data_IF_917316189300
#
_entry.id   IF_917316189300
#
_cell.length_a   1.000
_cell.length_b   1.000
_cell.length_c   1.000
_cell.angle_alpha   90.00
_cell.angle_beta   90.00
_cell.angle_gamma   90.00
#
_symmetry.space_group_name_H-M   'P 1'
#
loop_
_entity.id
_entity.type
_entity.pdbx_description
1 polymer ?
#
# COMPACT_ATOMS: atom_id res chain seq x y z
N UNK A 1 -11.37 -12.85 12.50
CA UNK A 1 -10.88 -14.02 11.79
C UNK A 1 -9.78 -13.54 11.30
N UNK A 2 -9.03 -14.50 10.51
CA UNK A 2 -7.77 -14.49 10.09
C UNK A 2 -7.34 -14.84 8.90
N UNK A 3 -7.05 -14.18 7.42
CA UNK A 3 -6.62 -14.27 6.22
C UNK A 3 -5.46 -14.36 6.33
N UNK A 4 -4.77 -15.81 5.52
CA UNK A 4 -3.47 -15.64 5.02
C UNK A 4 -3.12 -15.45 3.53
N UNK A 5 -2.33 -14.83 2.82
CA UNK A 5 -2.03 -14.74 1.49
C UNK A 5 -0.61 -15.15 1.26
N UNK A 6 -0.55 -15.87 0.66
CA UNK A 6 1.01 -16.21 0.00
C UNK A 6 1.27 -15.61 -1.55
N UNK A 7 2.20 -15.06 -1.51
CA UNK A 7 2.12 -15.05 -3.20
C UNK A 7 2.67 -16.53 -3.68
N UNK A 8 2.46 -16.58 -5.19
CA UNK A 8 2.37 -17.80 -6.02
C UNK A 8 4.19 -17.65 -6.57
N UNK A 9 4.74 -18.70 -6.65
CA UNK A 9 6.29 -18.49 -7.55
C UNK A 9 6.43 -17.89 -8.96
N UNK A 10 5.00 -17.86 -9.76
CA UNK A 10 5.52 -17.15 -10.82
C UNK A 10 5.07 -15.50 -10.37
N UNK A 11 4.50 -14.78 -9.57
CA UNK A 11 4.28 -13.53 -9.02
C UNK A 11 5.56 -13.51 -8.41
N UNK A 12 6.38 -14.25 -7.84
CA UNK A 12 7.83 -14.10 -7.10
C UNK A 12 8.46 -13.63 -8.06
N UNK A 13 8.72 -14.53 -8.84
CA UNK A 13 9.76 -14.60 -10.20
C UNK A 13 9.80 -13.27 -10.59
N UNK A 14 8.23 -12.47 -11.44
CA UNK A 14 8.32 -11.54 -12.20
C UNK A 14 8.85 -9.89 -11.15
N UNK A 15 8.85 -10.42 -10.08
CA UNK A 15 9.29 -9.23 -9.13
C UNK A 15 10.71 -9.11 -9.19
N UNK A 16 11.28 -10.20 -9.63
CA UNK A 16 13.13 -10.75 -8.82
C UNK A 16 13.64 -10.04 -10.38
N UNK A 17 15.22 -9.18 -9.73
CA UNK A 17 15.34 -8.13 -10.45
C UNK A 17 17.19 -7.94 -10.24
N UNK A 18 17.74 -8.69 -11.16
CA UNK A 18 19.52 -8.57 -11.07
C UNK A 18 19.90 -10.07 -10.33
N UNK A 19 20.35 -9.75 -9.36
CA UNK A 19 21.14 -10.60 -8.25
C UNK A 19 20.15 -10.92 -7.32
N UNK A 20 19.02 -9.82 -7.30
CA UNK A 20 17.92 -10.34 -5.84
C UNK A 20 16.51 -11.29 -6.49
N UNK A 21 16.64 -12.20 -5.24
CA UNK A 21 15.55 -12.82 -5.64
C UNK A 21 13.96 -13.12 -4.22
N UNK A 22 13.16 -12.79 -4.53
CA UNK A 22 12.00 -12.97 -3.72
C UNK A 22 11.51 -14.22 -3.60
N UNK A 23 11.96 -14.91 -2.51
CA UNK A 23 11.93 -16.34 -2.01
C UNK A 23 10.34 -16.71 -1.46
N UNK A 24 10.00 -15.21 -0.67
CA UNK A 24 8.72 -15.53 0.07
C UNK A 24 8.50 -14.26 0.36
N UNK A 25 6.88 -14.03 -0.10
CA UNK A 25 5.55 -12.90 0.47
C UNK A 25 4.51 -13.35 1.18
N UNK A 26 4.08 -13.17 2.00
CA UNK A 26 3.25 -13.95 2.90
C UNK A 26 2.51 -12.46 3.87
N UNK A 27 1.43 -12.45 3.67
CA UNK A 27 0.84 -11.66 4.73
C UNK A 27 -0.77 -12.27 5.44
N UNK A 28 -0.84 -11.45 6.47
CA UNK A 28 -1.87 -12.00 7.44
C UNK A 28 -2.56 -10.82 7.54
N UNK A 29 -3.95 -10.62 7.57
CA UNK A 29 -5.24 -9.81 7.86
C UNK A 29 -5.82 -10.48 8.91
N UNK A 30 -6.16 -9.51 9.92
CA UNK A 30 -6.84 -9.95 11.25
C UNK A 30 -7.89 -8.74 10.93
N UNK A 31 -9.06 -9.72 11.13
CA UNK A 31 -10.54 -8.99 11.04
C UNK A 31 -11.21 -8.94 12.11
N UNK A 32 -12.03 -8.01 12.12
CA UNK A 32 -12.96 -7.89 13.36
C UNK A 32 -14.55 -8.82 13.08
N UNK A 33 -14.21 -9.68 14.06
CA UNK A 33 -15.68 -10.82 13.19
C UNK A 33 -17.07 -9.97 13.69
N UNK A 34 -16.98 -8.93 14.52
CA UNK A 34 -18.03 -7.70 14.68
C UNK A 34 -18.46 -6.93 13.70
N UNK A 35 -17.64 -6.61 13.16
CA UNK A 35 -17.40 -5.53 11.98
C UNK A 35 -16.99 -5.89 10.67
N UNK A 36 -16.55 -6.56 10.71
CA UNK A 36 -15.59 -7.15 9.24
C UNK A 36 -14.38 -6.33 8.63
N UNK A 37 -14.35 -5.65 9.63
CA UNK A 37 -12.72 -4.52 9.69
C UNK A 37 -11.95 -4.84 9.60
N UNK A 38 -10.29 -4.75 9.17
CA UNK A 38 -8.90 -5.26 9.31
C UNK A 38 -8.68 -4.16 10.29
N UNK A 39 -7.91 -4.69 11.51
CA UNK A 39 -7.28 -4.41 12.64
C UNK A 39 -6.37 -4.32 12.67
N UNK A 40 -5.24 -5.41 12.17
CA UNK A 40 -4.18 -5.53 12.07
C UNK A 40 -3.77 -6.72 10.56
N UNK A 41 -2.37 -5.88 10.24
CA UNK A 41 -1.89 -5.85 9.14
C UNK A 41 -0.80 -6.72 9.40
N UNK A 42 0.19 -8.22 9.19
CA UNK A 42 1.59 -8.46 9.26
C UNK A 42 1.77 -8.60 7.53
N UNK A 43 2.95 -8.37 7.42
CA UNK A 43 3.58 -8.96 6.14
C UNK A 43 4.65 -8.96 6.10
N UNK A 44 5.16 -10.57 5.39
CA UNK A 44 6.60 -10.54 5.58
C UNK A 44 7.35 -10.90 4.18
N UNK A 45 8.22 -10.62 4.19
CA UNK A 45 8.62 -10.32 2.66
C UNK A 45 10.73 -10.91 2.65
N UNK A 46 10.56 -12.25 2.25
CA UNK A 46 11.83 -12.95 2.55
C UNK A 46 12.95 -12.60 1.19
N UNK A 47 13.98 -11.88 1.20
CA UNK A 47 15.01 -11.75 -0.10
C UNK A 47 15.87 -12.56 -0.19
N UNK A 48 16.37 -13.13 -1.11
CA UNK A 48 17.73 -13.52 -1.28
C UNK A 48 18.90 -12.49 -2.31
N UNK A 49 19.86 -12.13 -2.16
CA UNK A 49 20.66 -11.40 -2.46
C UNK A 49 22.20 -12.31 -2.87
N UNK A 50 22.33 -12.67 -4.08
CA UNK A 50 23.52 -13.26 -4.58
C UNK A 50 24.42 -12.55 -5.37
N UNK A 51 25.97 -12.42 -4.86
CA UNK A 51 26.73 -11.48 -5.91
C UNK A 51 27.47 -12.14 -6.36
N UNK A 52 28.19 -12.32 -7.91
CA UNK A 52 28.89 -13.29 -8.35
C UNK A 52 30.19 -13.64 -7.85
N UNK A 53 30.15 -14.91 -7.78
CA UNK A 53 31.07 -15.71 -6.72
C UNK A 53 31.24 -15.21 -5.36
N UNK A 54 30.21 -15.02 -4.66
CA UNK A 54 30.29 -14.58 -3.19
C UNK A 54 28.94 -15.29 -2.13
N UNK A 55 29.07 -15.43 -1.11
CA UNK A 55 28.13 -15.70 0.09
C UNK A 55 26.79 -15.32 -0.07
N UNK A 56 25.75 -15.84 -0.03
CA UNK A 56 24.08 -15.53 -0.32
C UNK A 56 23.99 -14.51 0.89
N UNK A 57 23.63 -13.60 0.42
CA UNK A 57 22.89 -12.19 1.53
C UNK A 57 21.09 -12.68 2.14
N UNK A 58 20.63 -12.99 3.01
CA UNK A 58 19.63 -13.04 3.09
C UNK A 58 18.87 -11.87 4.28
N UNK A 59 17.49 -11.28 3.67
CA UNK A 59 16.81 -10.13 4.09
C UNK A 59 15.67 -10.23 4.65
N UNK A 60 15.03 -10.41 5.86
CA UNK A 60 13.33 -10.35 5.79
C UNK A 60 13.11 -9.05 6.16
N UNK A 61 12.23 -8.04 6.00
CA UNK A 61 11.28 -7.69 6.18
C UNK A 61 9.71 -7.66 6.67
N UNK A 62 9.98 -7.62 7.82
CA UNK A 62 8.61 -7.61 8.49
C UNK A 62 7.88 -6.66 8.67
N UNK A 63 6.79 -6.30 8.41
CA UNK A 63 5.55 -5.23 8.74
C UNK A 63 4.70 -5.10 9.33
N UNK A 64 4.48 -4.65 10.71
CA UNK A 64 3.54 -5.25 11.12
C UNK A 64 2.54 -3.75 11.34
N UNK A 65 1.18 -3.87 11.09
CA UNK A 65 0.29 -2.40 10.85
C UNK A 65 -1.12 -2.68 11.44
N UNK A 66 -1.21 -1.66 12.40
CA UNK A 66 -2.32 -1.45 13.14
C UNK A 66 -3.29 -0.88 12.52
N UNK A 67 -4.73 -0.84 12.73
CA UNK A 67 -5.19 0.35 11.70
C UNK A 67 -6.62 1.03 12.68
N UNK A 68 -6.44 2.04 12.78
CA UNK A 68 -7.56 2.87 13.47
C UNK A 68 -8.15 3.74 13.01
N UNK A 69 -9.67 4.53 13.64
CA UNK A 69 -10.02 5.48 13.50
C UNK A 69 -10.90 5.38 11.99
N UNK A 70 -11.67 3.92 11.89
CA UNK A 70 -12.47 3.52 10.35
C UNK A 70 -13.35 4.95 10.84
N UNK A 71 -13.89 5.50 9.69
CA UNK A 71 -14.45 6.15 9.11
C UNK A 71 -15.37 6.29 7.76
N UNK A 72 -16.49 6.52 7.81
CA UNK A 72 -17.49 6.12 6.54
C UNK A 72 -16.90 7.72 5.23
N UNK A 73 -15.97 7.26 4.22
CA UNK A 73 -16.05 7.91 3.18
C UNK A 73 -16.66 7.48 2.12
N UNK A 74 -18.01 8.29 1.07
CA UNK A 74 -18.74 7.45 0.22
C UNK A 74 -19.22 6.23 0.45
N UNK A 75 -19.39 5.77 1.86
CA UNK A 75 -20.15 4.51 1.76
C UNK A 75 -19.33 3.35 2.44
N UNK A 76 -17.89 3.71 2.05
CA UNK A 76 -17.12 2.46 2.52
C UNK A 76 -15.95 2.91 3.56
N UNK A 77 -16.10 2.12 4.59
CA UNK A 77 -15.10 2.46 6.13
C UNK A 77 -14.04 2.40 5.65
N UNK A 78 -13.15 3.22 6.31
CA UNK A 78 -11.85 3.67 5.83
C UNK A 78 -10.91 4.10 6.88
N UNK A 79 -10.10 3.19 7.37
CA UNK A 79 -9.27 3.70 8.64
C UNK A 79 -8.29 4.69 8.18
N UNK A 80 -8.26 5.97 9.34
CA UNK A 80 -7.80 7.24 8.81
C UNK A 80 -6.71 7.41 9.71
N UNK A 81 -6.27 6.09 10.68
CA UNK A 81 -5.03 6.06 11.26
C UNK A 81 -4.40 4.98 11.79
N UNK A 82 -3.16 5.10 11.90
CA UNK A 82 -2.52 3.64 12.63
C UNK A 82 -1.31 3.65 12.74
N UNK A 83 -0.83 2.82 13.22
CA UNK A 83 0.78 2.17 13.21
C UNK A 83 1.84 1.18 12.91
N UNK A 84 2.37 1.37 11.96
CA UNK A 84 3.20 0.68 11.75
C UNK A 84 4.43 0.40 12.01
N UNK A 85 5.04 -0.67 12.29
CA UNK A 85 6.29 -1.52 12.89
C UNK A 85 6.73 -2.08 11.70
N UNK A 86 8.01 -1.58 10.95
CA UNK A 86 8.98 -2.29 9.85
C UNK A 86 10.03 -3.03 11.06
N UNK A 87 10.45 -4.01 10.79
CA UNK A 87 11.77 -5.01 11.25
C UNK A 87 12.37 -5.53 9.88
N UNK A 88 13.80 -5.15 9.45
CA UNK A 88 14.61 -5.34 8.85
C UNK A 88 15.62 -6.53 9.20
N UNK A 89 15.79 -7.64 8.87
CA UNK A 89 16.92 -8.60 9.62
C UNK A 89 17.62 -8.95 8.38
N UNK A 90 19.09 -9.13 8.62
CA UNK A 90 20.00 -9.28 7.25
C UNK A 90 20.35 -10.75 8.26
N UNK A 91 21.00 -11.73 7.66
CA UNK A 91 21.65 -12.81 7.50
C UNK A 91 22.21 -13.39 6.83
N UNK A 92 23.28 -14.62 6.75
CA UNK A 92 23.81 -15.41 6.03
C UNK A 92 25.10 -15.48 5.57
N UNK A 93 25.39 -14.01 5.89
CA UNK A 93 27.11 -13.88 4.99
C UNK A 93 27.98 -14.40 6.27
N UNK A 94 27.89 -14.71 7.35
CA UNK A 94 28.80 -15.29 8.37
C UNK A 94 28.00 -16.02 9.26
N UNK A 95 28.16 -16.89 10.49
CA UNK A 95 27.20 -17.48 11.26
C UNK A 95 26.88 -16.46 12.69
N UNK A 96 27.74 -15.48 12.68
CA UNK A 96 27.30 -14.81 13.76
C UNK A 96 26.98 -13.35 12.87
N UNK A 97 26.63 -12.53 12.37
CA UNK A 97 26.37 -11.12 11.45
C UNK A 97 25.24 -11.05 10.81
N UNK A 98 24.08 -11.14 12.40
CA UNK A 98 22.81 -10.51 12.23
C UNK A 98 22.81 -9.60 12.69
N UNK A 99 22.39 -8.73 11.48
CA UNK A 99 22.01 -6.94 10.97
C UNK A 99 20.43 -6.93 11.74
N UNK A 100 19.92 -6.11 12.55
CA UNK A 100 18.61 -5.82 12.65
C UNK A 100 18.28 -4.42 12.66
N UNK A 101 17.44 -3.93 11.98
CA UNK A 101 16.95 -2.71 11.90
C UNK A 101 15.74 -2.64 12.33
N UNK A 102 15.02 -1.32 12.94
CA UNK A 102 13.69 -1.46 13.28
C UNK A 102 13.24 0.36 12.75
N UNK A 103 12.38 0.44 12.78
CA UNK A 103 11.77 1.52 12.19
C UNK A 103 10.07 1.33 12.70
N UNK A 104 9.47 2.48 13.50
CA UNK A 104 8.25 2.46 13.68
C UNK A 104 7.74 3.75 13.13
N UNK A 105 6.07 3.80 12.69
CA UNK A 105 5.99 5.23 12.16
C UNK A 105 4.14 5.07 12.96
N UNK A 106 3.57 6.22 13.22
CA UNK A 106 2.18 6.47 13.33
C UNK A 106 1.40 7.60 12.54
N UNK A 107 0.57 6.81 11.21
CA UNK A 107 0.20 8.11 10.07
C UNK A 107 -1.29 7.97 10.74
N UNK A 108 -1.88 9.20 9.89
CA UNK A 108 -3.24 9.48 9.76
C UNK A 108 -3.54 10.18 8.40
N UNK A 109 -4.71 10.12 7.91
CA UNK A 109 -5.24 10.41 6.68
C UNK A 109 -6.19 11.71 7.22
N UNK A 110 -5.75 12.68 6.79
CA UNK A 110 -6.64 14.34 6.89
C UNK A 110 -7.96 13.76 5.96
N UNK A 111 -7.40 13.78 4.92
CA UNK A 111 -8.54 13.77 3.68
C UNK A 111 -8.52 12.50 2.49
N UNK A 112 -9.92 12.04 2.45
CA UNK A 112 -9.89 10.92 1.33
C UNK A 112 -11.15 11.29 0.51
N UNK A 113 -11.08 11.42 -1.17
CA UNK A 113 -11.54 11.49 -1.83
C UNK A 113 -11.49 10.64 -3.10
N UNK A 114 -12.89 10.01 -3.29
CA UNK A 114 -12.79 9.36 -4.91
C UNK A 114 -13.39 9.88 -5.93
N UNK A 115 -12.37 9.49 -7.33
CA UNK A 115 -12.95 10.12 -8.33
C UNK A 115 -12.37 11.93 -8.89
N UNK A 116 -11.83 11.95 -8.05
CA UNK A 116 -11.11 13.68 -7.53
C UNK A 116 -11.08 14.51 -9.32
N UNK A 117 -12.49 15.12 -9.50
CA UNK A 117 -12.33 15.77 -10.64
C UNK A 117 -10.93 16.73 -11.01
N UNK A 118 -10.38 16.55 -12.45
CA UNK A 118 -9.56 17.45 -13.03
C UNK A 118 -8.11 16.70 -12.61
N UNK A 119 -8.08 15.56 -11.77
CA UNK A 119 -7.38 14.57 -12.11
C UNK A 119 -7.17 13.52 -13.39
N UNK A 120 -6.49 14.03 -14.28
CA UNK A 120 -6.46 12.94 -15.78
C UNK A 120 -5.32 11.69 -15.91
N UNK A 121 -5.09 11.05 -16.15
CA UNK A 121 -4.34 9.69 -16.24
C UNK A 121 -2.93 10.22 -16.55
N UNK A 122 -3.05 11.36 -16.60
CA UNK A 122 -1.81 11.80 -17.53
C UNK A 122 -1.05 12.47 -16.41
N UNK A 123 -1.58 12.64 -15.20
CA UNK A 123 -1.13 13.36 -14.06
C UNK A 123 -0.24 11.89 -13.00
N UNK A 124 -0.50 11.09 -13.35
CA UNK A 124 0.22 9.74 -13.05
C UNK A 124 1.36 9.38 -13.45
N UNK A 125 2.20 9.62 -12.92
CA UNK A 125 3.73 9.31 -13.29
C UNK A 125 3.75 7.38 -13.51
N UNK A 126 3.29 6.42 -14.30
CA UNK A 126 3.82 5.21 -14.55
C UNK A 126 4.53 4.53 -13.52
N UNK A 127 5.02 3.26 -12.95
CA UNK A 127 6.21 2.82 -12.42
C UNK A 127 6.88 2.60 -13.01
N UNK A 128 7.95 2.81 -12.63
CA UNK A 128 9.50 2.96 -13.11
C UNK A 128 9.84 1.42 -14.41
N UNK A 129 9.44 0.21 -13.66
CA UNK A 129 8.91 -0.80 -14.88
C UNK A 129 8.01 -1.03 -15.88
N UNK A 130 7.24 -0.10 -16.17
CA UNK A 130 6.47 -0.36 -17.50
C UNK A 130 6.95 0.58 -18.50
N UNK A 131 8.45 -0.42 -19.04
CA UNK A 131 8.54 0.22 -20.43
C UNK A 131 7.32 -0.23 -21.30
N UNK A 132 6.53 0.72 -21.43
CA UNK A 132 5.48 0.31 -22.42
C UNK A 132 6.07 0.13 -23.76
N UNK A 133 6.11 -1.11 -24.71
CA UNK A 133 6.66 -1.43 -25.88
C UNK A 133 5.07 -0.80 -26.70
N UNK A 134 5.28 0.11 -26.79
CA UNK A 134 4.08 0.94 -27.89
C UNK A 134 2.52 0.65 -27.16
N UNK A 135 1.98 1.71 -26.49
CA UNK A 135 0.47 2.07 -25.85
C UNK A 135 -0.18 2.58 -27.29
N UNK A 136 -0.18 1.76 -28.20
CA UNK A 136 -1.72 2.15 -29.34
C UNK A 136 -2.67 0.93 -29.56
N UNK A 137 -3.25 1.02 -28.42
CA UNK A 137 -4.31 0.00 -27.90
C UNK A 137 -5.36 0.75 -26.63
N UNK A 138 -6.06 1.39 -27.17
CA UNK A 138 -7.27 1.61 -26.03
C UNK A 138 -7.67 0.51 -25.36
N UNK A 139 -7.24 0.55 -24.37
CA UNK A 139 -8.30 -0.69 -23.11
C UNK A 139 -9.70 -0.02 -22.75
N UNK A 140 -10.62 0.00 -24.34
CA UNK A 140 -12.07 0.61 -23.82
C UNK A 140 -12.46 -0.61 -22.91
N UNK A 141 -12.95 -0.37 -21.53
CA UNK A 141 -13.63 -1.32 -20.40
C UNK A 141 -14.93 -1.40 -21.11
N UNK A 142 -15.88 -2.17 -21.04
CA UNK A 142 -16.99 -2.14 -21.44
C UNK A 142 -17.90 -1.30 -20.41
N UNK A 143 -18.65 -0.23 -20.80
CA UNK A 143 -19.47 0.80 -20.04
C UNK A 143 -20.69 0.28 -19.78
N UNK A 144 -20.87 0.00 -17.95
CA UNK A 144 -22.05 -0.40 -17.87
C UNK A 144 -22.89 0.38 -17.73
N UNK A 145 -23.82 0.84 -18.26
CA UNK A 145 -25.20 2.05 -17.94
C UNK A 145 -25.57 2.11 -16.45
N UNK A 146 -24.76 3.20 -15.68
CA UNK A 146 -25.34 3.91 -14.49
C UNK A 146 -25.94 4.93 -14.73
N UNK A 147 -28.02 4.86 -14.36
CA UNK A 147 -28.82 4.97 -14.08
C UNK A 147 -28.32 6.29 -13.53
N UNK A 148 -28.43 7.67 -14.47
CA UNK A 148 -27.88 9.21 -13.89
C UNK A 148 -29.59 9.55 -13.58
N UNK A 149 -29.33 9.59 -11.43
CA UNK A 149 -30.72 10.37 -10.87
C UNK A 149 -29.32 11.82 -10.55
N UNK A 150 -29.74 12.80 -11.53
CA UNK A 150 -29.05 13.98 -11.61
C UNK A 150 -30.26 14.28 -10.43
N UNK A 151 -29.56 14.80 -9.08
CA UNK A 151 -29.47 16.40 -8.38
C UNK A 151 -29.02 17.49 -8.50
N UNK A 152 -29.59 18.59 -8.83
CA UNK A 152 -28.82 20.11 -9.10
C UNK A 152 -27.94 19.97 -8.13
N UNK A 153 -26.51 20.63 -8.37
CA UNK A 153 -25.73 21.02 -7.29
C UNK A 153 -26.20 22.63 -7.07
N UNK A 154 -26.49 22.57 -5.69
CA UNK A 154 -26.23 23.73 -4.98
C UNK A 154 -25.09 24.23 -4.83
N UNK A 155 -24.58 25.36 -5.31
CA UNK A 155 -23.45 26.27 -5.08
C UNK A 155 -23.21 26.69 -3.79
N UNK A 156 -22.01 26.71 -3.08
CA UNK A 156 -21.86 27.07 -2.41
C UNK A 156 -20.55 27.82 -1.92
N UNK A 157 -20.33 29.02 -1.58
CA UNK A 157 -19.06 29.76 -1.33
C UNK A 157 -18.70 29.64 -0.04
N UNK A 158 -17.56 28.99 -0.19
CA UNK A 158 -16.86 29.22 1.86
C UNK A 158 -15.91 30.41 1.58
N UNK A 159 -16.43 31.50 2.09
CA UNK A 159 -15.54 32.48 2.94
C UNK A 159 -14.54 32.21 3.97
N UNK A 160 -13.29 32.64 3.96
CA UNK A 160 -11.75 32.26 4.09
C UNK A 160 -12.29 33.33 5.77
N UNK A 161 -11.98 32.92 6.78
CA UNK A 161 -12.05 33.60 8.18
C UNK A 161 -10.76 33.67 8.94
N UNK A 162 -10.20 35.00 8.45
CA UNK A 162 -8.92 35.51 9.17
C UNK A 162 -9.09 35.36 10.97
N UNK A 163 -8.04 34.79 11.85
CA UNK A 163 -7.95 35.04 12.78
C UNK A 163 -7.58 36.39 13.59
N UNK A 164 -7.78 37.46 14.47
CA UNK A 164 -7.23 37.98 14.45
C UNK A 164 -6.32 37.37 16.30
N UNK A 165 -5.04 37.84 16.44
CA UNK A 165 -4.42 37.88 17.53
C UNK A 165 -5.14 39.09 18.50
N UNK A 166 -5.02 38.76 19.69
CA UNK A 166 -5.10 39.93 20.52
C UNK A 166 -4.37 39.08 21.82
N UNK A 167 -3.25 39.72 21.94
CA UNK A 167 -3.02 39.97 23.53
C UNK A 167 -2.05 38.45 24.68
#
# INVERSE_FOLDING_TARGET
FVLKLCADPTTLKARCEGPTEIIRHVLFGYFSQKTGLLVHLEDSHLTRIQNNGGDAVYWETTINSILDDYSPVEGIMIAHSGRSVATLVRFGETVRSQTRTRMEEAWTIEEVAFNVPGLSVDCFIPPAELRFASLDKTCELPRVPWVRNVVPAARARVAAREKSSEL
#
